data_IF_331608402634
#
_entry.id   IF_331608402634
#
_cell.length_a   1.000
_cell.length_b   1.000
_cell.length_c   1.000
_cell.angle_alpha   90.00
_cell.angle_beta   90.00
_cell.angle_gamma   90.00
#
_symmetry.space_group_name_H-M   'P 1'
#
loop_
_entity.id
_entity.type
_entity.pdbx_description
1 polymer ?
#
# COMPACT_ATOMS: atom_id res chain seq x y z
N UNK A 1 65.68 14.05 25.07
CA UNK A 1 64.93 13.14 26.12
C UNK A 1 63.77 14.52 26.49
N UNK A 2 62.59 14.17 26.55
CA UNK A 2 61.92 13.08 26.69
C UNK A 2 60.60 12.89 25.96
N UNK A 3 60.76 11.85 24.76
CA UNK A 3 59.24 11.06 24.29
C UNK A 3 58.01 10.14 25.05
N UNK A 4 59.09 10.44 26.19
CA UNK A 4 57.98 9.30 27.10
C UNK A 4 57.14 9.46 27.89
N UNK A 5 56.35 11.02 28.00
CA UNK A 5 55.58 11.51 28.50
C UNK A 5 54.28 11.63 27.62
N UNK A 6 54.22 11.57 26.47
CA UNK A 6 52.92 11.41 25.53
C UNK A 6 52.33 10.11 25.65
N UNK A 7 52.64 9.03 25.37
CA UNK A 7 52.76 7.88 25.56
C UNK A 7 51.94 7.46 26.53
N UNK A 8 51.75 7.87 27.87
CA UNK A 8 51.25 7.48 28.84
C UNK A 8 49.32 8.10 28.81
N UNK A 9 49.42 9.25 27.83
CA UNK A 9 47.51 9.71 27.48
C UNK A 9 47.24 9.23 26.34
N UNK A 10 47.57 8.36 25.88
CA UNK A 10 47.03 7.37 24.60
C UNK A 10 46.42 6.20 24.94
N UNK A 11 47.34 5.82 26.16
CA UNK A 11 47.07 4.62 26.51
C UNK A 11 45.29 4.15 27.44
N UNK A 12 45.21 5.58 28.18
CA UNK A 12 44.22 5.45 28.61
C UNK A 12 43.05 5.76 27.83
N UNK A 13 43.03 6.18 27.08
CA UNK A 13 41.84 7.01 26.41
C UNK A 13 41.67 5.60 24.62
N UNK A 14 42.63 4.73 24.71
CA UNK A 14 42.06 3.59 24.15
C UNK A 14 41.67 2.01 24.70
N UNK A 15 41.83 2.70 26.18
CA UNK A 15 41.35 0.92 27.12
C UNK A 15 40.00 1.79 27.71
N UNK A 16 40.19 2.64 27.71
CA UNK A 16 38.04 2.93 28.07
C UNK A 16 37.52 2.72 26.86
N UNK A 17 37.79 3.25 25.31
CA UNK A 17 37.26 3.15 24.33
C UNK A 17 36.84 1.40 24.07
N UNK A 18 38.11 0.37 24.43
CA UNK A 18 37.89 -1.04 24.38
C UNK A 18 36.73 -1.14 25.42
N UNK A 19 37.26 -0.79 27.18
CA UNK A 19 36.09 -1.18 27.84
C UNK A 19 34.76 -0.83 27.50
N UNK A 20 34.48 0.49 26.81
CA UNK A 20 33.33 1.06 26.13
C UNK A 20 32.37 0.07 24.93
N UNK A 21 33.59 -0.26 24.19
CA UNK A 21 33.47 -1.41 23.11
C UNK A 21 33.30 -2.41 23.60
N UNK A 22 34.00 -3.10 24.87
CA UNK A 22 33.61 -4.33 25.24
C UNK A 22 32.33 -4.47 26.52
N UNK A 23 31.76 -3.03 26.94
CA UNK A 23 30.40 -3.21 27.56
C UNK A 23 29.42 -2.64 26.81
N UNK A 24 29.85 -2.48 25.13
CA UNK A 24 28.46 -2.40 24.18
C UNK A 24 28.57 -3.69 23.61
N UNK A 25 29.41 -4.41 23.59
CA UNK A 25 29.25 -6.01 23.04
C UNK A 25 29.15 -6.61 23.89
N UNK A 26 28.57 -6.58 25.32
CA UNK A 26 28.46 -7.24 26.24
C UNK A 26 26.79 -7.55 26.31
N UNK A 27 26.54 -5.66 26.43
CA UNK A 27 24.86 -5.93 25.75
C UNK A 27 24.29 -6.77 24.74
N UNK A 28 25.49 -6.61 23.49
CA UNK A 28 24.50 -7.44 22.57
C UNK A 28 24.68 -9.34 22.73
N UNK A 29 25.58 -9.67 23.80
CA UNK A 29 26.21 -10.95 24.26
C UNK A 29 25.29 -11.36 25.02
N UNK A 30 24.44 -11.07 25.92
CA UNK A 30 23.47 -11.46 26.79
C UNK A 30 22.08 -11.76 26.22
N UNK A 31 22.06 -13.08 25.68
CA UNK A 31 20.71 -13.56 24.59
C UNK A 31 19.67 -12.99 25.49
N UNK A 32 19.10 -11.70 25.05
CA UNK A 32 17.58 -11.70 25.05
C UNK A 32 17.44 -11.43 23.57
N UNK A 33 16.38 -12.36 22.28
CA UNK A 33 16.08 -12.20 21.48
C UNK A 33 15.64 -10.86 21.44
N UNK A 34 16.47 -9.60 20.65
CA UNK A 34 15.76 -8.29 20.62
C UNK A 34 14.38 -8.48 19.91
N UNK A 35 13.40 -8.14 20.36
CA UNK A 35 11.95 -8.32 20.17
C UNK A 35 11.94 -7.73 18.41
N UNK A 36 11.57 -8.30 18.08
CA UNK A 36 11.26 -7.96 16.59
C UNK A 36 10.07 -6.46 16.71
N UNK A 37 10.49 -5.49 15.83
CA UNK A 37 10.13 -4.47 15.83
C UNK A 37 9.43 -3.71 14.52
N UNK A 38 8.62 -2.88 14.41
CA UNK A 38 8.02 -2.22 13.22
C UNK A 38 8.79 -0.89 13.36
N UNK A 39 9.58 -0.77 11.67
CA UNK A 39 10.38 0.46 11.06
C UNK A 39 9.49 1.25 10.50
N UNK A 40 9.07 2.62 10.59
CA UNK A 40 8.98 3.67 9.65
C UNK A 40 10.20 4.48 9.04
N UNK A 41 9.97 3.90 7.77
CA UNK A 41 11.22 5.17 6.96
C UNK A 41 10.88 6.60 6.30
N UNK A 42 10.66 7.73 6.55
CA UNK A 42 10.38 8.72 6.26
C UNK A 42 11.44 8.67 4.72
N UNK A 43 10.43 8.80 3.66
CA UNK A 43 11.44 9.02 2.55
C UNK A 43 11.88 10.17 2.34
N UNK A 44 10.80 11.25 2.68
CA UNK A 44 12.08 13.04 2.68
C UNK A 44 13.02 13.18 3.01
N UNK A 45 12.81 12.82 4.43
CA UNK A 45 14.16 13.48 5.65
C UNK A 45 14.94 12.46 5.76
N UNK A 46 14.93 10.87 5.28
CA UNK A 46 15.71 9.58 5.61
C UNK A 46 15.54 9.37 6.81
N UNK A 47 14.64 9.63 7.78
CA UNK A 47 14.44 9.20 8.94
C UNK A 47 14.10 7.75 9.15
N UNK A 48 14.88 7.30 10.34
CA UNK A 48 13.84 5.62 10.58
C UNK A 48 13.60 5.83 11.97
N UNK A 49 12.33 6.05 12.37
CA UNK A 49 11.48 5.51 13.38
C UNK A 49 10.95 3.73 13.66
N UNK A 50 11.29 3.71 15.00
CA UNK A 50 11.27 2.40 15.79
C UNK A 50 9.58 2.43 16.40
N UNK A 51 8.87 1.57 16.53
CA UNK A 51 7.75 1.60 17.05
C UNK A 51 7.67 0.26 17.47
N UNK A 52 6.88 -0.07 19.09
CA UNK A 52 7.09 -1.31 19.94
C UNK A 52 6.19 -2.12 19.20
N UNK A 53 6.36 -3.69 18.88
CA UNK A 53 4.46 -4.34 18.69
C UNK A 53 3.60 -4.56 19.64
N UNK A 54 2.53 -4.07 19.40
CA UNK A 54 1.40 -4.00 19.38
C UNK A 54 0.95 -5.57 20.50
N UNK A 55 0.48 -6.08 21.87
CA UNK A 55 -0.19 -7.27 22.43
C UNK A 55 -0.97 -7.77 21.17
N UNK A 56 -0.42 -9.41 20.78
CA UNK A 56 -1.75 -10.23 20.00
C UNK A 56 -1.89 -10.67 20.81
N UNK A 57 -3.76 -10.53 20.43
CA UNK A 57 -5.05 -11.39 20.72
C UNK A 57 -4.78 -12.66 20.69
N UNK A 58 -4.25 -13.66 21.36
CA UNK A 58 -3.86 -15.16 21.49
C UNK A 58 -4.98 -16.05 21.94
N UNK A 59 -6.42 -15.67 21.74
CA UNK A 59 -7.79 -16.10 21.75
C UNK A 59 -8.02 -16.33 20.54
N UNK A 60 -8.08 -15.40 19.81
CA UNK A 60 -8.46 -15.23 18.00
C UNK A 60 -7.80 -16.10 17.32
N UNK A 61 -8.37 -17.01 16.79
CA UNK A 61 -8.08 -17.91 15.48
C UNK A 61 -8.02 -17.10 14.49
N UNK A 62 -9.01 -16.88 14.00
CA UNK A 62 -9.62 -15.68 13.09
C UNK A 62 -9.30 -14.01 13.44
N UNK A 63 -9.16 -13.30 12.96
CA UNK A 63 -9.32 -11.81 12.41
C UNK A 63 -9.57 -10.96 11.32
N UNK A 64 -10.29 -9.98 10.93
CA UNK A 64 -10.27 -9.64 9.51
C UNK A 64 -10.60 -7.67 10.27
N UNK A 65 -10.15 -7.15 9.21
CA UNK A 65 -9.68 -5.78 9.80
C UNK A 65 -11.60 -5.54 9.72
N UNK A 66 -12.02 -4.49 10.33
CA UNK A 66 -13.50 -3.51 10.23
C UNK A 66 -13.62 -3.05 8.87
N UNK A 67 -12.71 -2.87 8.13
CA UNK A 67 -13.05 -2.02 6.86
C UNK A 67 -12.49 -2.56 6.18
N UNK A 68 -12.98 -2.01 4.82
CA UNK A 68 -13.32 -2.71 3.30
C UNK A 68 -14.15 -1.39 2.56
N UNK A 69 -13.90 -0.81 1.56
CA UNK A 69 -14.60 -0.20 0.94
C UNK A 69 -13.98 1.36 1.03
N UNK A 70 -13.96 1.84 -0.59
CA UNK A 70 -14.03 3.50 -0.27
C UNK A 70 -15.52 3.83 -1.55
N UNK A 71 -15.36 4.79 -1.49
CA UNK A 71 -16.57 6.24 -1.73
C UNK A 71 -16.78 6.22 -2.93
N UNK A 72 -16.02 5.71 -4.28
CA UNK A 72 -16.64 5.67 -5.90
C UNK A 72 -17.52 4.02 -6.01
N UNK A 73 -18.54 4.66 -6.19
CA UNK A 73 -19.74 3.50 -7.02
C UNK A 73 -19.14 2.63 -7.55
N UNK A 74 -19.70 0.86 -7.60
CA UNK A 74 -19.36 0.14 -8.60
C UNK A 74 -18.70 -0.60 -8.17
N UNK A 75 -19.32 -1.90 -8.55
CA UNK A 75 -18.57 -3.25 -7.32
C UNK A 75 -18.82 -4.15 -8.46
N UNK A 76 -17.99 -4.71 -9.19
CA UNK A 76 -18.20 -6.20 -9.30
C UNK A 76 -18.34 -7.35 -8.50
N UNK A 77 -18.88 -8.47 -8.36
CA UNK A 77 -18.89 -9.43 -7.55
C UNK A 77 -17.77 -10.63 -8.48
N UNK A 78 -16.79 -10.99 -7.73
CA UNK A 78 -15.92 -12.23 -7.62
C UNK A 78 -16.54 -13.29 -8.16
N UNK A 79 -15.94 -14.34 -8.88
CA UNK A 79 -16.64 -15.68 -9.07
C UNK A 79 -16.43 -16.81 -7.37
N UNK A 80 -17.50 -16.94 -6.46
CA UNK A 80 -17.40 -17.37 -5.67
C UNK A 80 -17.67 -19.82 -5.80
N UNK A 81 -17.48 -19.70 -7.10
CA UNK A 81 -17.49 -21.01 -7.39
C UNK A 81 -16.23 -21.72 -8.15
N UNK A 82 -15.59 -22.90 -7.20
CA UNK A 82 -14.58 -23.40 -7.95
C UNK A 82 -14.41 -23.56 -9.62
N UNK A 83 -13.56 -23.40 -10.27
CA UNK A 83 -13.22 -23.44 -11.74
C UNK A 83 -13.49 -24.63 -12.15
N UNK A 84 -14.06 -24.83 -13.05
CA UNK A 84 -14.34 -26.31 -13.89
C UNK A 84 -13.19 -27.00 -13.94
N UNK A 85 -12.02 -26.57 -14.39
CA UNK A 85 -11.03 -27.31 -15.17
C UNK A 85 -10.19 -26.71 -14.03
N UNK A 86 -9.56 -27.68 -13.24
CA UNK A 86 -8.06 -27.39 -12.45
C UNK A 86 -6.65 -27.03 -13.32
N UNK A 87 -6.38 -26.13 -13.64
CA UNK A 87 -5.20 -25.84 -14.40
C UNK A 87 -3.79 -26.76 -14.01
N UNK A 88 -3.14 -27.76 -15.13
CA UNK A 88 -2.84 -28.80 -14.64
C UNK A 88 -1.59 -28.92 -13.28
N UNK A 89 -2.53 -29.88 -12.60
CA UNK A 89 -2.33 -30.17 -11.23
C UNK A 89 -1.75 -29.01 -10.26
N UNK A 90 -2.73 -27.65 -10.45
CA UNK A 90 -3.21 -26.67 -9.33
C UNK A 90 -4.62 -26.13 -9.37
N UNK A 91 -5.08 -26.13 -8.19
CA UNK A 91 -6.61 -25.35 -7.60
C UNK A 91 -6.76 -24.12 -8.14
N UNK A 92 -6.18 -23.28 -8.72
CA UNK A 92 -6.11 -22.27 -9.51
C UNK A 92 -6.15 -21.94 -10.71
N UNK A 93 -7.17 -21.15 -11.46
CA UNK A 93 -6.94 -21.00 -12.87
C UNK A 93 -5.52 -20.06 -13.66
N UNK A 94 -5.43 -20.04 -14.49
CA UNK A 94 -4.70 -19.65 -15.32
C UNK A 94 -4.61 -17.67 -15.64
N UNK A 95 -3.72 -16.95 -15.73
CA UNK A 95 -4.02 -15.69 -15.66
C UNK A 95 -4.61 -15.27 -16.60
N UNK A 96 -5.73 -14.11 -16.03
CA UNK A 96 -6.86 -13.81 -17.61
C UNK A 96 -6.69 -12.01 -17.61
N UNK A 97 -6.45 -11.12 -18.54
CA UNK A 97 -6.49 -9.93 -18.47
C UNK A 97 -8.18 -9.65 -17.45
N UNK A 98 -7.74 -8.77 -16.84
CA UNK A 98 -8.94 -8.89 -15.57
C UNK A 98 -10.12 -7.81 -16.49
N UNK A 99 -9.26 -6.77 -18.01
CA UNK A 99 -10.64 -6.31 -18.04
C UNK A 99 -11.85 -7.14 -19.75
N UNK A 100 -11.47 -8.41 -19.44
CA UNK A 100 -11.75 -9.76 -20.10
C UNK A 100 -13.12 -10.11 -19.43
N UNK A 101 -13.04 -10.44 -17.79
CA UNK A 101 -14.39 -10.43 -16.72
C UNK A 101 -14.66 -9.23 -16.26
N UNK A 102 -14.32 -8.43 -16.26
CA UNK A 102 -14.48 -7.39 -14.86
C UNK A 102 -13.94 -6.11 -15.41
N UNK A 103 -14.98 -5.14 -14.90
CA UNK A 103 -14.55 -3.83 -15.14
C UNK A 103 -13.37 -3.35 -14.10
N UNK A 104 -12.34 -3.00 -14.79
CA UNK A 104 -11.14 -2.45 -14.03
C UNK A 104 -11.15 -1.42 -12.75
N UNK A 105 -12.33 -0.62 -13.17
CA UNK A 105 -13.11 0.64 -12.43
C UNK A 105 -13.52 0.08 -10.75
N UNK A 106 -14.19 -1.44 -11.59
CA UNK A 106 -14.60 -1.51 -9.81
C UNK A 106 -14.00 -2.40 -8.83
N UNK A 107 -15.24 -2.11 -7.89
CA UNK A 107 -14.20 -3.13 -6.34
C UNK A 107 -14.68 -4.31 -6.65
N UNK A 108 -13.67 -4.92 -6.54
CA UNK A 108 -12.05 -4.71 -5.75
C UNK A 108 -11.13 -4.48 -6.48
N UNK A 109 -11.24 -4.36 -8.30
CA UNK A 109 -10.11 -3.97 -8.67
C UNK A 109 -9.38 -3.27 -8.95
N UNK A 110 -9.98 -2.22 -8.64
CA UNK A 110 -9.24 -0.86 -8.59
C UNK A 110 -8.79 -0.64 -7.58
N UNK A 111 -8.77 -1.31 -6.90
CA UNK A 111 -7.59 -1.27 -5.14
C UNK A 111 -6.06 -2.04 -5.62
N UNK A 112 -5.82 -2.07 -6.89
CA UNK A 112 -4.57 -3.12 -7.43
C UNK A 112 -4.27 -1.73 -7.79
N UNK A 113 -2.57 -1.78 -7.28
CA UNK A 113 -1.61 -0.78 -7.45
C UNK A 113 -0.05 -1.38 -8.15
N UNK A 114 -0.55 -0.60 -9.34
CA UNK A 114 1.46 -0.44 -10.29
C UNK A 114 1.96 0.24 -9.26
N UNK A 115 3.55 -0.04 -9.24
CA UNK A 115 4.34 0.45 -8.05
C UNK A 115 5.28 0.51 -9.09
N UNK A 116 5.92 2.03 -9.49
CA UNK A 116 6.92 2.66 -10.06
C UNK A 116 8.03 2.96 -9.51
N UNK A 117 9.96 2.68 -9.44
CA UNK A 117 10.04 3.75 -8.89
C UNK A 117 11.19 4.80 -9.84
N UNK A 118 11.21 5.72 -9.14
CA UNK A 118 11.74 6.77 -9.89
C UNK A 118 13.17 6.78 -9.63
N UNK A 119 13.88 7.04 -10.92
CA UNK A 119 15.22 7.32 -11.32
C UNK A 119 15.64 8.16 -12.05
N UNK A 120 16.47 9.24 -12.24
CA UNK A 120 16.94 10.28 -13.38
C UNK A 120 15.95 10.45 -13.65
N UNK A 121 14.81 10.75 -12.93
CA UNK A 121 13.87 11.46 -13.76
C UNK A 121 12.47 10.19 -15.04
N UNK A 122 12.90 9.33 -14.38
CA UNK A 122 12.52 8.05 -15.50
C UNK A 122 11.54 7.38 -14.73
N UNK A 123 10.67 6.76 -14.84
CA UNK A 123 9.78 5.99 -14.53
C UNK A 123 10.24 4.33 -14.62
N UNK A 124 10.53 3.65 -13.63
CA UNK A 124 10.82 2.22 -13.81
C UNK A 124 10.15 1.22 -13.10
N UNK A 125 9.14 0.22 -14.40
CA UNK A 125 8.69 -0.46 -13.33
C UNK A 125 9.15 -1.68 -12.34
N UNK A 126 8.64 -1.69 -10.90
CA UNK A 126 9.12 -2.15 -10.02
C UNK A 126 8.24 -3.07 -9.26
N UNK A 127 6.98 -3.49 -8.79
CA UNK A 127 6.05 -4.16 -8.38
C UNK A 127 4.75 -4.01 -8.59
N UNK A 128 3.90 -4.70 -7.69
CA UNK A 128 2.93 -4.64 -7.56
C UNK A 128 2.56 -4.17 -6.05
N UNK A 129 0.62 -3.95 -5.92
CA UNK A 129 0.72 -3.66 -4.42
C UNK A 129 -0.74 -3.63 -4.40
N UNK A 130 -1.34 -3.43 -3.15
CA UNK A 130 -2.88 -3.76 -2.48
C UNK A 130 -3.30 -2.22 -1.78
N UNK A 131 -4.35 -1.24 -2.34
CA UNK A 131 -4.51 -0.67 -1.06
C UNK A 131 -5.62 -1.52 -0.18
N UNK A 132 -4.47 -0.81 1.19
CA UNK A 132 -5.12 -1.68 2.41
C UNK A 132 -6.17 -0.62 3.60
N UNK A 133 -5.82 0.75 3.09
CA UNK A 133 -6.53 2.19 3.83
C UNK A 133 -6.21 3.15 2.53
N UNK A 134 -6.89 4.07 3.24
CA UNK A 134 -7.02 5.31 2.42
C UNK A 134 -5.43 6.15 1.44
N UNK A 135 -4.42 5.83 2.44
CA UNK A 135 -3.09 6.27 2.05
C UNK A 135 -2.18 5.13 2.05
N UNK A 136 -2.29 3.90 2.42
CA UNK A 136 -1.37 2.52 2.22
C UNK A 136 -1.91 1.26 1.59
N UNK A 137 -0.60 1.19 1.14
CA UNK A 137 -0.06 -0.18 -0.33
C UNK A 137 0.34 -1.02 0.83
N UNK A 138 -0.75 -2.02 0.33
CA UNK A 138 0.43 -3.40 1.19
C UNK A 138 1.20 -3.76 0.01
N UNK A 139 2.52 -4.27 0.14
CA UNK A 139 3.30 -5.00 -0.95
C UNK A 139 4.72 -5.33 0.02
N UNK A 140 5.52 -5.75 -0.90
CA UNK A 140 6.51 -7.07 -0.24
C UNK A 140 7.87 -5.93 -0.19
N UNK A 141 7.88 -6.26 1.23
CA UNK A 141 9.37 -5.70 2.07
C UNK A 141 10.81 -5.31 0.76
N UNK A 142 11.08 -6.58 -0.63
CA UNK A 142 11.77 -5.95 -1.51
C UNK A 142 11.58 -4.99 -2.47
N UNK A 143 10.25 -4.88 -2.35
CA UNK A 143 9.66 -3.45 -3.29
C UNK A 143 10.48 -2.13 -2.38
N UNK A 144 10.27 -2.18 -1.84
CA UNK A 144 10.45 -0.31 -0.81
C UNK A 144 12.44 -0.58 -1.17
N UNK A 145 12.99 -1.69 -0.83
CA UNK A 145 14.43 -1.48 -0.51
C UNK A 145 15.36 -2.39 -1.09
N UNK A 146 16.51 -2.66 -0.99
CA UNK A 146 16.89 -4.04 -1.39
C UNK A 146 18.44 -4.00 -0.48
N UNK A 147 19.05 -4.91 0.11
CA UNK A 147 20.04 -5.27 1.03
C UNK A 147 20.91 -4.93 0.10
N UNK A 148 22.46 -4.28 1.00
CA UNK A 148 23.85 -3.54 0.48
C UNK A 148 24.38 -5.14 0.77
N UNK A 149 25.92 -4.92 0.42
CA UNK A 149 27.10 -6.16 0.82
C UNK A 149 27.10 -6.14 2.10
N UNK A 150 26.53 -5.83 3.02
CA UNK A 150 26.77 -5.78 4.57
C UNK A 150 25.74 -6.47 5.58
N UNK A 151 24.38 -6.42 4.08
CA UNK A 151 22.90 -7.00 4.57
C UNK A 151 22.07 -5.95 5.39
N UNK A 152 22.49 -4.27 5.07
CA UNK A 152 21.41 -3.27 5.78
C UNK A 152 21.04 -3.06 4.71
N UNK A 153 19.34 -2.81 4.88
CA UNK A 153 18.32 -2.56 3.68
C UNK A 153 18.80 -1.00 3.48
N UNK A 154 18.79 -0.73 2.10
CA UNK A 154 18.39 0.21 1.68
C UNK A 154 17.51 0.32 1.28
N UNK A 155 16.49 1.85 1.76
CA UNK A 155 15.45 2.10 1.22
C UNK A 155 15.27 2.78 -0.05
N UNK A 156 14.43 2.72 -1.20
CA UNK A 156 14.18 3.42 -2.48
C UNK A 156 13.76 4.95 -2.04
N UNK A 157 14.23 5.87 -2.69
CA UNK A 157 13.92 7.50 -2.37
C UNK A 157 12.46 7.75 -2.72
N UNK A 158 11.49 7.40 -3.43
CA UNK A 158 10.44 7.23 -3.72
C UNK A 158 10.09 6.20 -4.75
N UNK A 159 8.74 5.35 -4.44
CA UNK A 159 7.69 4.92 -4.95
C UNK A 159 6.62 5.97 -5.68
N UNK A 160 6.06 5.71 -6.52
CA UNK A 160 5.06 5.80 -7.37
C UNK A 160 3.92 4.87 -6.95
N UNK A 161 2.64 4.72 -6.97
CA UNK A 161 1.60 4.65 -6.88
C UNK A 161 0.72 4.37 -7.71
N UNK A 162 0.40 3.33 -8.93
CA UNK A 162 -0.78 3.85 -9.85
C UNK A 162 -1.96 2.90 -9.56
N UNK A 163 -3.21 3.29 -9.08
CA UNK A 163 -4.13 2.25 -8.91
C UNK A 163 -5.04 2.59 -10.24
N UNK A 164 -5.51 1.04 -10.23
CA UNK A 164 -6.63 0.67 -11.11
C UNK A 164 -5.33 0.94 -12.82
N UNK A 165 -4.54 0.43 -12.78
CA UNK A 165 -3.72 0.88 -14.05
C UNK A 165 -3.93 0.05 -14.92
N UNK A 166 -3.64 0.50 -16.18
CA UNK A 166 -4.24 -0.48 -17.29
C UNK A 166 -3.89 0.26 -18.59
N UNK A 167 -2.84 -1.28 -19.13
CA UNK A 167 -2.44 -1.09 -20.70
C UNK A 167 -1.42 0.29 -20.50
N UNK A 168 -1.01 0.56 -19.69
CA UNK A 168 0.55 1.33 -19.63
C UNK A 168 -0.67 3.15 -19.40
N UNK A 169 -1.78 3.18 -19.02
CA UNK A 169 -2.00 4.10 -18.71
C UNK A 169 -2.49 4.42 -17.77
N UNK A 170 -1.94 5.45 -16.94
CA UNK A 170 -2.24 5.75 -15.39
C UNK A 170 -4.15 5.98 -15.66
N UNK A 171 -4.97 5.48 -14.56
CA UNK A 171 -6.30 5.33 -14.63
C UNK A 171 -7.03 6.97 -14.30
N UNK A 172 -7.15 7.65 -15.29
CA UNK A 172 -8.03 8.83 -15.30
C UNK A 172 -8.68 9.68 -14.02
N UNK A 173 -9.68 8.60 -13.52
CA UNK A 173 -10.39 8.61 -12.50
C UNK A 173 -9.97 8.43 -11.16
N UNK A 174 -8.62 7.82 -11.32
CA UNK A 174 -8.01 7.94 -9.32
C UNK A 174 -6.68 8.22 -9.48
N UNK A 175 -6.18 8.44 -10.72
CA UNK A 175 -5.01 9.34 -10.91
C UNK A 175 -3.67 8.49 -9.90
N UNK A 176 -2.85 8.91 -9.45
CA UNK A 176 -1.52 8.36 -8.70
C UNK A 176 -1.22 9.18 -7.53
N UNK A 177 -0.23 8.38 -6.66
CA UNK A 177 0.20 9.07 -5.76
C UNK A 177 1.80 8.52 -5.26
N UNK A 178 2.56 9.25 -4.57
CA UNK A 178 3.62 8.85 -4.41
C UNK A 178 4.18 8.48 -2.60
N UNK A 179 5.20 8.11 -2.47
CA UNK A 179 5.62 7.35 -1.15
C UNK A 179 5.73 8.55 -0.20
N UNK A 180 5.70 8.77 0.79
CA UNK A 180 6.11 9.35 1.80
C UNK A 180 6.76 8.92 3.00
N UNK A 181 6.15 7.41 2.96
CA UNK A 181 6.81 6.74 4.36
C UNK A 181 6.93 4.87 3.87
N UNK A 182 7.94 4.70 4.24
CA UNK A 182 7.88 2.82 4.53
C UNK A 182 7.67 2.60 5.96
N UNK A 183 6.75 1.43 5.95
CA UNK A 183 6.28 0.58 7.03
C UNK A 183 6.63 -0.86 7.09
N UNK A 184 7.80 -0.90 7.70
CA UNK A 184 8.46 -2.48 7.35
C UNK A 184 8.79 -3.54 8.77
N UNK A 185 9.31 -4.84 9.14
CA UNK A 185 9.95 -5.37 10.48
C UNK A 185 11.44 -4.92 10.08
N UNK A 186 11.78 -4.53 11.56
CA UNK A 186 13.26 -4.84 11.64
C UNK A 186 13.89 -6.06 11.39
N UNK A 187 13.04 -7.06 11.51
CA UNK A 187 14.29 -8.24 11.13
C UNK A 187 14.31 -8.58 9.79
N UNK A 188 13.59 -7.84 9.16
CA UNK A 188 14.24 -7.68 7.68
C UNK A 188 15.56 -7.19 7.69
N UNK A 189 15.89 -6.32 8.23
CA UNK A 189 17.66 -5.78 8.39
C UNK A 189 18.16 -6.69 9.09
N UNK A 190 17.98 -7.74 9.41
CA UNK A 190 19.41 -8.48 10.07
C UNK A 190 19.64 -9.56 9.16
N UNK A 191 18.62 -9.77 7.54
CA UNK A 191 19.03 -11.25 6.88
C UNK A 191 20.79 -10.55 6.09
N UNK A 192 21.31 -11.03 6.00
CA UNK A 192 22.82 -11.29 5.21
C UNK A 192 22.13 -12.34 3.53
N UNK A 193 22.75 -12.21 2.90
CA UNK A 193 21.88 -12.72 1.58
C UNK A 193 21.52 -12.43 0.58
N UNK A 194 20.05 -11.48 0.95
CA UNK A 194 19.43 -11.05 0.25
C UNK A 194 17.79 -10.90 0.38
N UNK A 195 17.56 -11.85 1.62
CA UNK A 195 16.28 -12.54 1.57
C UNK A 195 15.86 -11.57 3.15
N UNK A 196 14.49 -12.14 2.62
CA UNK A 196 13.53 -11.34 3.93
C UNK A 196 12.62 -12.28 4.84
N UNK A 197 12.42 -11.80 6.00
CA UNK A 197 11.89 -13.17 7.04
C UNK A 197 10.84 -12.27 7.10
N UNK A 198 10.36 -11.46 7.40
CA UNK A 198 9.12 -10.35 6.59
C UNK A 198 8.81 -10.04 5.59
N UNK A 199 8.97 -10.46 4.36
CA UNK A 199 9.00 -9.68 3.03
C UNK A 199 7.55 -9.07 2.62
N UNK A 200 7.61 -8.39 3.92
CA UNK A 200 6.14 -7.15 3.43
C UNK A 200 6.17 -6.21 3.99
N UNK A 201 5.82 -4.88 3.83
CA UNK A 201 5.77 -3.73 3.94
C UNK A 201 4.50 -2.54 3.37
N UNK A 202 4.32 -1.85 4.34
CA UNK A 202 3.25 -0.63 3.74
C UNK A 202 3.73 0.25 3.78
N UNK A 203 3.28 0.89 2.44
CA UNK A 203 3.90 2.55 2.02
C UNK A 203 2.64 3.18 1.82
N UNK A 204 3.05 4.36 2.55
CA UNK A 204 2.27 5.32 3.00
C UNK A 204 2.69 6.57 2.00
N UNK A 205 1.13 6.77 1.36
CA UNK A 205 1.20 7.78 0.69
C UNK A 205 0.75 9.50 0.40
N UNK A 206 1.31 9.90 -0.29
CA UNK A 206 1.35 11.81 0.11
C UNK A 206 -0.21 11.87 -0.17
N UNK A 207 -0.98 10.90 -0.96
CA UNK A 207 -2.29 11.26 -1.26
C UNK A 207 -3.03 10.22 -1.03
N UNK A 208 -4.51 10.43 -0.40
CA UNK A 208 -5.18 9.29 0.27
C UNK A 208 -6.15 8.74 -0.99
N UNK A 209 -5.27 8.17 -2.17
CA UNK A 209 -5.99 7.34 -3.35
C UNK A 209 -7.16 6.11 -2.94
N UNK A 210 -6.99 5.73 -1.64
CA UNK A 210 -8.00 5.04 -1.22
C UNK A 210 -9.42 4.95 -1.21
N UNK A 211 -9.11 6.74 -0.82
CA UNK A 211 -10.95 7.08 -0.43
C UNK A 211 -11.51 6.96 -1.89
N UNK A 212 -10.84 6.86 -3.08
CA UNK A 212 -11.51 6.90 -4.28
C UNK A 212 -11.40 5.70 -4.50
N UNK A 213 -10.82 4.62 -4.22
CA UNK A 213 -10.45 3.50 -5.36
C UNK A 213 -10.78 2.33 -3.97
N UNK A 214 -11.35 2.94 -2.87
CA UNK A 214 -11.40 1.85 -1.51
C UNK A 214 -9.96 0.99 -1.83
N UNK A 215 -10.19 0.02 -0.68
CA UNK A 215 -8.82 -0.76 -0.38
C UNK A 215 -9.98 -1.59 0.49
N UNK A 216 -8.79 -2.97 0.09
CA UNK A 216 -9.16 -4.57 1.18
C UNK A 216 -8.92 -4.30 2.49
N UNK A 217 -9.62 -5.52 2.87
CA UNK A 217 -8.80 -5.19 4.84
C UNK A 217 -8.04 -6.12 4.38
N UNK A 218 -7.06 -6.17 5.72
CA UNK A 218 -6.11 -7.65 5.85
C UNK A 218 -7.15 -8.36 7.14
N UNK A 219 -6.72 -9.51 7.14
CA UNK A 219 -6.92 -10.60 7.82
C UNK A 219 -6.02 -11.68 8.43
N UNK A 220 -5.84 -12.46 8.87
CA UNK A 220 -5.33 -13.94 9.43
C UNK A 220 -6.62 -15.11 10.17
N UNK A 221 -5.65 -16.31 9.46
CA UNK A 221 -6.59 -17.16 10.25
C UNK A 221 -5.34 -18.48 10.56
N UNK A 222 -5.43 -18.96 11.66
CA UNK A 222 -4.75 -20.15 12.32
C UNK A 222 -4.99 -21.45 12.08
N UNK A 223 -6.62 -21.46 11.67
CA UNK A 223 -6.81 -22.86 11.21
C UNK A 223 -6.35 -22.73 9.17
N UNK A 224 -5.65 -23.89 9.49
CA UNK A 224 -5.21 -23.83 7.82
C UNK A 224 -6.27 -24.57 6.79
N UNK A 225 -7.71 -25.27 7.46
CA UNK A 225 -8.84 -25.90 6.81
C UNK A 225 -9.43 -24.28 6.34
N UNK A 226 -9.22 -23.53 6.93
CA UNK A 226 -9.95 -22.12 5.99
C UNK A 226 -9.43 -21.91 5.10
N UNK A 227 -7.89 -22.31 4.58
CA UNK A 227 -6.72 -21.86 3.53
C UNK A 227 -7.21 -23.00 2.71
N UNK A 228 -7.82 -24.62 2.53
CA UNK A 228 -7.98 -25.56 1.92
C UNK A 228 -9.66 -25.10 1.67
N UNK A 229 -10.18 -24.72 2.16
CA UNK A 229 -11.52 -25.10 1.52
C UNK A 229 -12.22 -23.68 1.03
N UNK A 230 -11.39 -22.54 1.71
CA UNK A 230 -12.14 -21.13 0.78
C UNK A 230 -11.44 -21.09 -0.59
N UNK A 231 -12.42 -20.33 -1.48
CA UNK A 231 -11.67 -19.59 -2.53
C UNK A 231 -11.02 -18.35 -2.61
N UNK A 232 -9.86 -17.91 -3.29
CA UNK A 232 -8.78 -17.22 -3.04
C UNK A 232 -8.69 -16.04 -4.69
N UNK A 233 -8.26 -15.44 -3.93
CA UNK A 233 -8.34 -14.33 -5.27
C UNK A 233 -7.12 -13.57 -5.54
N UNK A 234 -6.73 -13.32 -6.89
CA UNK A 234 -5.23 -12.63 -7.27
C UNK A 234 -5.24 -11.87 -8.33
N UNK A 235 -4.99 -10.27 -7.78
CA UNK A 235 -5.11 -9.27 -9.08
C UNK A 235 -3.54 -8.78 -9.08
N UNK A 236 -3.08 -9.17 -9.90
CA UNK A 236 -1.42 -8.40 -10.18
C UNK A 236 -0.52 -8.19 -11.40
N UNK A 237 -0.04 -7.48 -12.03
CA UNK A 237 0.92 -6.71 -12.58
C UNK A 237 2.31 -7.44 -12.92
N UNK A 238 2.14 -8.27 -13.61
CA UNK A 238 3.18 -9.19 -14.36
C UNK A 238 4.26 -8.57 -15.29
N UNK A 239 5.40 -8.25 -15.26
CA UNK A 239 5.80 -7.59 -16.10
C UNK A 239 6.81 -8.44 -17.41
N UNK A 240 7.02 -9.80 -17.20
CA UNK A 240 7.78 -10.13 -18.43
C UNK A 240 7.15 -12.22 -19.14
N UNK A 241 8.23 -12.53 -19.88
CA UNK A 241 7.22 -13.76 -20.67
C UNK A 241 6.89 -14.84 -18.97
N UNK A 242 6.04 -15.58 -19.18
CA UNK A 242 5.53 -16.71 -18.18
C UNK A 242 6.12 -17.73 -18.75
N UNK A 243 6.92 -18.14 -18.07
CA UNK A 243 8.02 -19.30 -18.15
C UNK A 243 7.76 -20.79 -18.33
N UNK A 244 6.24 -21.26 -18.29
CA UNK A 244 5.42 -22.42 -18.67
C UNK A 244 4.60 -22.19 -19.51
N UNK A 245 4.71 -20.94 -20.16
CA UNK A 245 3.68 -21.04 -21.27
C UNK A 245 4.56 -19.28 -22.51
N UNK A 246 5.25 -19.73 -23.02
CA UNK A 246 6.10 -18.79 -23.61
C UNK A 246 5.34 -17.89 -24.66
N UNK A 247 3.88 -18.06 -25.03
CA UNK A 247 2.95 -17.61 -25.70
C UNK A 247 1.83 -16.29 -25.29
N UNK A 248 2.24 -16.42 -23.64
CA UNK A 248 1.54 -15.27 -23.14
C UNK A 248 2.91 -14.54 -22.17
N UNK A 249 2.43 -13.36 -23.05
CA UNK A 249 3.43 -11.87 -22.72
C UNK A 249 3.21 -11.49 -22.04
N UNK A 250 3.60 -10.66 -21.12
CA UNK A 250 2.71 -9.67 -20.26
C UNK A 250 3.84 -8.59 -20.19
N UNK A 251 3.23 -7.70 -20.52
CA UNK A 251 3.75 -6.16 -20.55
C UNK A 251 3.85 -4.94 -19.62
N UNK A 252 3.60 -5.65 -18.55
CA UNK A 252 3.80 -4.69 -17.04
C UNK A 252 2.58 -3.94 -16.76
N UNK A 253 1.92 -3.97 -17.81
CA UNK A 253 0.92 -2.85 -17.93
C UNK A 253 -0.55 -3.02 -17.88
N UNK A 254 -0.75 -4.35 -18.17
CA UNK A 254 -1.95 -4.91 -18.24
C UNK A 254 -2.29 -5.79 -16.75
N UNK A 255 -3.55 -5.58 -15.98
CA UNK A 255 -4.01 -6.10 -14.73
C UNK A 255 -4.50 -7.39 -14.94
N UNK A 256 -3.76 -8.05 -14.29
CA UNK A 256 -4.40 -9.76 -14.51
C UNK A 256 -5.45 -10.68 -13.10
N UNK A 257 -6.11 -11.04 -13.67
CA UNK A 257 -6.90 -11.89 -12.52
C UNK A 257 -6.63 -13.65 -12.84
N UNK A 258 -6.35 -14.18 -11.26
CA UNK A 258 -6.68 -15.86 -11.34
C UNK A 258 -7.22 -15.81 -9.76
N UNK A 259 -7.97 -17.13 -9.65
CA UNK A 259 -8.67 -17.43 -8.52
C UNK A 259 -8.66 -19.06 -8.47
N UNK A 260 -9.08 -19.40 -6.85
CA UNK A 260 -8.98 -20.76 -6.88
C UNK A 260 -8.52 -20.92 -5.44
N UNK A 261 -8.28 -22.58 -5.41
CA UNK A 261 -8.46 -22.88 -3.97
C UNK A 261 -6.48 -23.54 -3.56
N UNK A 262 -5.89 -23.31 -2.39
CA UNK A 262 -4.87 -23.21 -2.37
C UNK A 262 -4.19 -24.76 -2.10
N UNK A 263 -3.69 -24.65 -2.89
CA UNK A 263 -2.47 -26.20 -2.96
C UNK A 263 -1.01 -26.16 -1.75
N UNK A 264 -0.68 -24.66 -1.58
CA UNK A 264 0.61 -24.93 -0.46
C UNK A 264 0.06 -24.00 0.54
N UNK A 265 0.14 -24.97 1.51
CA UNK A 265 -0.69 -24.05 3.53
C UNK A 265 0.45 -24.58 3.81
N UNK A 266 1.09 -23.74 4.57
CA UNK A 266 2.09 -23.99 5.75
C UNK A 266 2.26 -22.41 6.60
N UNK A 267 2.67 -22.81 8.11
CA UNK A 267 2.95 -21.60 9.06
C UNK A 267 2.89 -20.59 8.39
N UNK A 268 3.90 -20.16 7.82
CA UNK A 268 4.58 -19.09 6.80
C UNK A 268 4.19 -18.64 5.26
N UNK A 269 3.86 -19.76 4.49
CA UNK A 269 3.67 -19.53 3.06
C UNK A 269 2.21 -20.34 2.80
N UNK A 270 1.47 -19.45 2.40
CA UNK A 270 0.17 -19.79 1.33
C UNK A 270 0.59 -19.63 0.20
N UNK A 271 -0.62 -20.40 -0.67
CA UNK A 271 -0.17 -20.29 -2.57
C UNK A 271 -0.94 -21.64 -2.90
N UNK A 272 -0.24 -21.15 -4.34
CA UNK A 272 -0.96 -22.57 -5.40
C UNK A 272 0.40 -23.10 -6.12
N UNK A 273 0.17 -23.86 -7.33
CA UNK A 273 1.37 -24.87 -8.00
C UNK A 273 1.13 -24.44 -9.07
N UNK A 274 1.32 -22.74 -9.55
CA UNK A 274 1.87 -22.01 -10.65
C UNK A 274 2.74 -21.34 -10.54
N UNK A 275 4.05 -21.38 -11.51
CA UNK A 275 4.66 -20.71 -11.88
C UNK A 275 4.55 -19.04 -11.98
N UNK A 276 5.46 -18.19 -10.90
CA UNK A 276 5.91 -17.16 -10.29
C UNK A 276 6.32 -16.63 -11.91
N UNK A 277 5.91 -15.04 -11.72
CA UNK A 277 6.06 -14.01 -13.00
C UNK A 277 6.63 -13.22 -12.25
N UNK A 278 7.45 -12.79 -13.37
CA UNK A 278 8.15 -11.44 -12.39
C UNK A 278 7.66 -9.87 -12.38
N UNK A 279 7.97 -9.24 -11.67
CA UNK A 279 7.09 -8.08 -11.28
C UNK A 279 5.66 -8.26 -10.62
N UNK A 280 5.13 -9.32 -9.91
CA UNK A 280 4.04 -9.39 -9.35
C UNK A 280 4.28 -9.45 -7.95
N UNK A 281 5.44 -9.26 -7.26
CA UNK A 281 5.78 -9.45 -6.00
C UNK A 281 4.70 -8.13 -5.53
N UNK A 282 4.43 -8.29 -4.05
CA UNK A 282 3.92 -7.49 -3.06
C UNK A 282 2.08 -7.73 -3.66
N UNK A 283 1.79 -8.21 -5.10
CA UNK A 283 0.88 -8.87 -4.91
C UNK A 283 -0.16 -9.24 -4.20
N UNK A 284 -1.60 -9.02 -3.63
CA UNK A 284 -2.45 -9.96 -2.60
C UNK A 284 -2.95 -10.79 -3.15
N UNK A 285 -3.17 -11.86 -1.90
CA UNK A 285 -3.88 -13.32 -2.24
C UNK A 285 -5.01 -12.93 -1.25
N UNK A 286 -6.20 -12.94 -1.69
CA UNK A 286 -7.36 -12.09 -0.99
C UNK A 286 -8.52 -12.82 -0.89
N UNK A 287 -9.59 -13.10 -0.51
CA UNK A 287 -10.38 -13.81 0.35
C UNK A 287 -11.79 -12.71 0.18
N UNK A 288 -12.92 -13.15 -0.51
CA UNK A 288 -14.27 -12.49 -0.66
C UNK A 288 -15.07 -13.17 -0.24
N UNK A 289 -16.22 -13.11 0.07
CA UNK A 289 -17.50 -13.32 0.09
C UNK A 289 -18.92 -12.21 -1.18
N UNK A 290 -17.79 -11.68 -1.81
CA UNK A 290 -18.62 -10.62 -2.00
C UNK A 290 -19.23 -9.20 -0.97
N UNK A 291 -19.43 -9.32 0.00
CA UNK A 291 -20.15 -8.59 0.80
C UNK A 291 -18.26 -7.87 1.92
N UNK A 292 -17.75 -8.60 1.53
CA UNK A 292 -16.10 -7.70 2.10
C UNK A 292 -15.05 -8.47 1.44
N UNK A 293 -13.74 -7.94 1.36
CA UNK A 293 -12.25 -8.62 0.92
C UNK A 293 -11.44 -8.21 1.71
N UNK A 294 -10.81 -9.25 2.10
CA UNK A 294 -9.75 -8.91 3.02
C UNK A 294 -7.99 -10.09 2.44
N UNK A 295 -7.22 -9.22 3.02
CA UNK A 295 -5.87 -9.94 1.97
C UNK A 295 -5.39 -10.69 2.82
N UNK A 296 -4.67 -11.63 3.09
CA UNK A 296 -4.43 -13.09 3.56
C UNK A 296 -2.60 -13.04 3.31
N UNK A 297 -2.40 -12.83 2.61
CA UNK A 297 -0.91 -12.88 2.15
C UNK A 297 -0.49 -11.72 0.88
N UNK A 298 1.34 -11.57 0.83
CA UNK A 298 1.89 -10.87 -0.16
C UNK A 298 2.54 -11.60 -0.67
N UNK A 299 2.54 -11.44 -2.25
CA UNK A 299 3.80 -12.15 -3.30
C UNK A 299 4.97 -12.16 -2.77
N UNK A 300 5.92 -13.14 -2.17
CA UNK A 300 7.34 -12.70 -2.02
C UNK A 300 8.29 -12.92 -3.13
N UNK A 301 9.42 -12.48 -2.74
CA UNK A 301 10.47 -12.69 -3.68
C UNK A 301 11.25 -14.57 -4.21
N UNK A 302 10.83 -14.95 -3.31
CA UNK A 302 11.47 -16.62 -2.96
C UNK A 302 10.26 -17.90 -3.54
N UNK A 303 8.95 -17.51 -4.09
CA UNK A 303 8.28 -18.70 -4.59
C UNK A 303 7.21 -18.61 -5.60
N UNK A 304 7.26 -19.19 -6.26
CA UNK A 304 6.08 -19.56 -7.31
C UNK A 304 5.02 -19.20 -6.82
N UNK A 305 4.40 -18.27 -6.99
CA UNK A 305 3.16 -18.23 -6.40
C UNK A 305 2.60 -18.43 -5.51
N UNK A 306 3.79 -18.31 -4.23
CA UNK A 306 4.15 -18.45 -2.68
C UNK A 306 3.85 -17.10 -2.40
N UNK A 307 2.78 -16.97 -0.98
CA UNK A 307 2.76 -15.71 -0.50
C UNK A 307 3.08 -15.83 0.44
N UNK A 308 3.60 -14.74 1.50
CA UNK A 308 4.10 -14.94 2.75
C UNK A 308 2.63 -14.37 3.39
N UNK A 309 2.58 -15.39 4.38
CA UNK A 309 0.82 -15.56 4.99
C UNK A 309 1.11 -14.39 6.03
N UNK A 310 -0.36 -13.87 6.33
CA UNK A 310 -0.64 -12.86 7.03
C UNK A 310 -0.62 -13.45 8.67
N UNK A 311 0.23 -13.54 9.16
CA UNK A 311 0.07 -14.17 10.70
C UNK A 311 0.00 -13.50 11.97
N UNK A 312 -0.70 -13.72 13.07
CA UNK A 312 -1.08 -12.40 13.96
C UNK A 312 -0.05 -11.42 14.47
N UNK A 313 1.48 -12.13 14.14
CA UNK A 313 2.40 -11.13 14.40
C UNK A 313 3.03 -10.42 13.15
N UNK A 314 2.32 -10.75 11.70
CA UNK A 314 2.17 -9.32 10.88
C UNK A 314 0.62 -8.36 10.92
N UNK A 315 -0.29 -8.83 11.43
CA UNK A 315 -1.45 -8.81 10.95
C UNK A 315 -1.84 -7.57 12.29
N UNK A 316 -1.48 -7.91 13.90
CA UNK A 316 -1.70 -7.10 14.66
C UNK A 316 -0.66 -5.38 14.43
N UNK A 317 0.75 -5.60 13.89
CA UNK A 317 1.24 -4.48 14.12
C UNK A 317 0.90 -3.73 12.71
N UNK A 318 0.34 -4.17 11.58
CA UNK A 318 -0.21 -3.50 10.46
C UNK A 318 -1.24 -2.86 10.73
N UNK A 319 -2.32 -3.58 11.05
CA UNK A 319 -3.44 -3.32 11.46
C UNK A 319 -3.36 -2.10 12.75
N UNK A 320 -2.78 -1.82 13.60
CA UNK A 320 -2.63 -0.63 14.59
C UNK A 320 -2.13 0.68 13.63
N UNK A 321 -1.01 1.08 12.63
CA UNK A 321 -0.55 1.76 11.87
C UNK A 321 -2.28 1.77 10.27
N UNK A 322 -2.34 1.24 10.78
CA UNK A 322 -3.62 1.03 9.21
C UNK A 322 -4.99 1.44 10.34
N UNK A 323 -5.37 1.24 11.73
CA UNK A 323 -6.11 1.75 12.26
C UNK A 323 -5.70 3.34 12.35
N UNK A 324 -4.86 3.74 13.07
CA UNK A 324 -3.93 5.21 13.11
C UNK A 324 -4.47 5.89 12.02
N UNK A 325 -4.22 5.35 10.82
CA UNK A 325 -4.34 6.20 9.60
C UNK A 325 -6.07 6.21 9.46
N UNK A 326 -6.98 5.30 9.64
CA UNK A 326 -7.95 4.79 9.04
C UNK A 326 -8.92 6.26 10.59
N UNK A 327 -8.08 6.08 11.81
CA UNK A 327 -8.50 7.51 13.06
C UNK A 327 -8.61 8.43 12.11
N UNK A 328 -8.06 8.69 10.94
CA UNK A 328 -7.57 9.89 10.31
C UNK A 328 -8.95 9.92 8.96
N UNK A 329 -9.37 9.12 8.55
CA UNK A 329 -9.82 9.06 7.64
C UNK A 329 -11.34 8.50 7.59
N UNK A 330 -11.68 7.86 8.85
CA UNK A 330 -13.03 7.82 9.44
C UNK A 330 -13.84 6.30 9.01
N UNK A 331 -13.83 5.56 9.78
CA UNK A 331 -14.96 5.17 10.15
C UNK A 331 -14.87 4.44 11.87
N UNK A 332 -15.70 5.19 12.65
CA UNK A 332 -15.66 4.93 13.67
C UNK A 332 -14.94 5.44 15.16
N UNK A 333 -15.53 6.60 15.64
CA UNK A 333 -14.60 7.11 16.09
C UNK A 333 -13.48 8.28 15.34
N UNK A 334 -14.16 8.88 14.59
CA UNK A 334 -13.10 10.23 13.53
C UNK A 334 -12.61 11.37 14.38
N UNK A 335 -11.04 10.75 14.53
CA UNK A 335 -10.29 11.39 14.61
C UNK A 335 -9.74 12.46 13.15
N UNK A 336 -10.71 13.22 12.86
CA UNK A 336 -10.48 14.23 12.17
C UNK A 336 -9.41 14.80 12.50
N UNK A 337 -7.99 14.90 12.17
CA UNK A 337 -7.23 15.70 12.32
C UNK A 337 -6.02 16.37 11.46
N UNK A 338 -6.69 16.12 10.27
CA UNK A 338 -5.79 17.18 9.41
C UNK A 338 -6.79 17.61 8.39
N UNK A 339 -6.74 18.55 7.50
CA UNK A 339 -7.41 19.12 6.57
C UNK A 339 -6.98 18.67 4.87
N UNK A 340 -8.25 17.98 4.09
CA UNK A 340 -8.00 17.25 3.08
C UNK A 340 -8.53 17.32 2.13
N UNK A 341 -8.59 17.77 0.66
CA UNK A 341 -9.24 17.67 -0.36
C UNK A 341 -9.30 16.20 -1.40
N UNK A 342 -9.66 15.67 -1.87
CA UNK A 342 -9.51 14.64 -2.51
C UNK A 342 -9.51 15.36 -4.20
N UNK A 343 -8.45 13.95 -4.97
CA UNK A 343 -8.57 14.37 -6.13
C UNK A 343 -9.98 14.61 -6.52
N UNK A 344 -10.54 15.21 -7.94
CA UNK A 344 -12.20 15.23 -8.23
C UNK A 344 -12.39 13.75 -9.01
N UNK A 345 -13.72 12.89 -8.83
CA UNK A 345 -13.97 11.86 -9.25
C UNK A 345 -15.00 11.76 -9.85
N UNK A 346 -15.53 11.25 -11.30
CA UNK A 346 -14.16 11.37 -11.63
C UNK A 346 -13.61 12.36 -12.64
N UNK A 347 -12.69 12.39 -13.00
CA UNK A 347 -11.86 13.36 -14.00
C UNK A 347 -10.88 12.75 -14.77
N UNK A 348 -10.50 13.30 -16.11
CA UNK A 348 -11.68 14.35 -16.69
C UNK A 348 -13.52 13.46 -16.63
N UNK A 349 -14.20 14.90 -16.33
CA UNK A 349 -15.62 14.34 -15.99
C UNK A 349 -16.80 15.20 -17.30
N UNK A 350 -17.57 14.60 -17.38
CA UNK A 350 -18.90 15.13 -18.13
C UNK A 350 -20.36 15.08 -17.53
N UNK A 351 -20.88 16.03 -17.26
CA UNK A 351 -20.60 17.40 -16.82
C UNK A 351 -20.25 17.95 -15.32
N UNK A 352 -20.13 16.34 -14.50
CA UNK A 352 -20.43 16.55 -13.08
C UNK A 352 -19.06 15.99 -12.84
N UNK A 353 -18.79 16.43 -10.91
CA UNK A 353 -17.61 15.74 -10.70
C UNK A 353 -17.67 15.64 -9.23
N UNK A 354 -17.07 14.94 -8.17
CA UNK A 354 -17.07 14.92 -7.20
C UNK A 354 -15.71 15.11 -6.17
N UNK A 355 -15.88 15.89 -4.83
CA UNK A 355 -15.39 15.86 -4.27
C UNK A 355 -15.40 15.46 -2.80
N UNK A 356 -14.35 14.66 -2.40
CA UNK A 356 -14.39 14.04 -0.43
C UNK A 356 -13.21 14.75 -0.41
N UNK A 357 -14.35 15.90 1.53
CA UNK A 357 -12.52 17.05 1.97
C UNK A 357 -13.09 16.84 3.38
N UNK A 358 -12.01 17.18 3.98
CA UNK A 358 -12.00 16.58 5.46
C UNK A 358 -11.28 18.66 6.30
N UNK A 359 -12.41 18.28 7.72
CA UNK A 359 -11.77 19.71 8.33
C UNK A 359 -11.53 19.19 9.67
N UNK A 360 -10.11 19.23 10.83
CA UNK A 360 -10.04 18.51 12.10
C UNK A 360 -10.55 19.14 12.73
N UNK A 361 -11.15 20.93 13.01
CA UNK A 361 -12.08 21.17 13.59
C UNK A 361 -13.21 22.31 13.23
N UNK A 362 -13.43 22.64 14.03
CA UNK A 362 -15.06 23.95 13.66
C UNK A 362 -14.34 24.99 12.97
N UNK A 363 -14.08 24.92 11.76
CA UNK A 363 -13.61 26.20 10.72
C UNK A 363 -14.42 26.14 9.36
N UNK A 364 -14.06 27.75 9.17
CA UNK A 364 -15.42 28.59 8.15
C UNK A 364 -14.16 28.04 6.85
N UNK A 365 -15.34 26.84 6.01
CA UNK A 365 -14.96 26.32 4.74
C UNK A 365 -14.98 27.18 3.53
N UNK A 366 -13.91 27.40 2.79
CA UNK A 366 -14.51 27.74 1.12
C UNK A 366 -13.73 27.07 0.19
N UNK A 367 -14.75 26.69 -0.55
CA UNK A 367 -14.50 25.81 -1.54
C UNK A 367 -15.22 26.19 -3.04
N UNK A 368 -14.01 26.62 -4.10
CA UNK A 368 -14.38 27.35 -5.12
C UNK A 368 -14.04 27.00 -6.29
N UNK A 369 -14.22 27.22 -7.74
CA UNK A 369 -13.62 26.37 -8.75
C UNK A 369 -13.21 28.12 -9.30
N UNK A 370 -11.87 27.66 -10.33
CA UNK A 370 -11.34 28.59 -11.12
C UNK A 370 -11.14 27.98 -12.19
N UNK A 371 -10.90 28.90 -13.41
CA UNK A 371 -10.38 28.95 -14.58
C UNK A 371 -9.14 28.99 -14.78
N UNK A 372 -8.41 28.46 -16.22
CA UNK A 372 -7.17 29.10 -16.21
C UNK A 372 -6.01 30.37 -16.44
N UNK A 373 -7.45 31.57 -16.06
CA UNK A 373 -7.18 32.86 -15.96
C UNK A 373 -7.27 32.97 -14.20
N UNK A 374 -7.83 32.21 -13.17
CA UNK A 374 -7.94 32.55 -11.99
C UNK A 374 -9.57 33.02 -11.70
N UNK A 375 -10.63 33.64 -12.69
CA UNK A 375 -11.56 33.82 -12.62
C UNK A 375 -12.52 32.49 -11.76
N UNK A 376 -13.54 33.20 -10.72
CA UNK A 376 -14.00 31.49 -10.28
C UNK A 376 -15.34 31.99 -11.16
N UNK A 377 -15.31 30.82 -11.34
CA UNK A 377 -16.02 29.91 -12.15
C UNK A 377 -17.31 29.30 -11.57
N UNK A 378 -17.11 29.04 -9.93
CA UNK A 378 -18.30 28.01 -8.88
C UNK A 378 -18.26 28.34 -7.80
N UNK A 379 -19.10 28.99 -6.96
CA UNK A 379 -18.48 28.39 -5.56
C UNK A 379 -19.35 27.47 -4.78
N UNK A 380 -18.91 26.28 -4.30
CA UNK A 380 -19.46 25.02 -4.07
C UNK A 380 -19.57 25.05 -2.42
N UNK A 381 -18.51 26.09 -1.79
CA UNK A 381 -18.58 25.94 -0.07
C UNK A 381 -18.14 27.13 0.53
N UNK A 382 -19.23 27.83 1.27
CA UNK A 382 -19.16 29.06 2.19
C UNK A 382 -19.76 29.02 3.07
N UNK A 383 -19.57 28.00 3.78
CA UNK A 383 -20.01 27.90 5.93
C UNK A 383 -18.65 27.86 6.61
N UNK A 384 -18.91 27.93 8.02
CA UNK A 384 -18.66 27.45 8.93
C UNK A 384 -19.33 25.78 9.32
N UNK A 385 -18.05 24.72 9.59
CA UNK A 385 -18.52 23.52 9.63
C UNK A 385 -17.84 22.75 10.91
N UNK A 386 -18.87 21.99 11.34
CA UNK A 386 -18.24 20.90 11.83
C UNK A 386 -16.88 20.22 12.27
N UNK A 387 -16.28 19.62 12.84
CA UNK A 387 -15.18 18.53 12.65
C UNK A 387 -15.62 17.22 11.91
N UNK A 388 -15.63 17.42 10.81
CA UNK A 388 -15.73 15.54 9.59
C UNK A 388 -15.37 16.09 8.33
N UNK A 389 -16.27 15.01 7.81
CA UNK A 389 -15.95 14.07 6.18
C UNK A 389 -17.33 14.82 5.44
N UNK A 390 -17.27 15.55 4.29
CA UNK A 390 -17.94 15.69 3.71
C UNK A 390 -17.63 15.75 2.23
N UNK A 391 -18.63 15.10 1.38
CA UNK A 391 -19.00 15.55 -0.34
C UNK A 391 -19.32 15.99 -0.43
N UNK A 392 -18.52 16.88 -2.07
CA UNK A 392 -19.32 17.68 -2.28
C UNK A 392 -19.71 17.34 -4.23
N UNK A 393 -20.56 18.00 -4.52
CA UNK A 393 -20.84 17.95 -6.12
C UNK A 393 -20.75 18.74 -7.03
N UNK A 394 -19.46 18.76 -7.84
CA UNK A 394 -19.42 20.22 -8.80
C UNK A 394 -20.03 19.65 -10.31
N UNK A 395 -20.87 20.83 -10.57
CA UNK A 395 -21.92 20.70 -11.73
C UNK A 395 -21.43 21.88 -12.77
N UNK A 396 -20.62 21.45 -14.49
CA UNK A 396 -20.36 22.81 -14.86
C UNK A 396 -20.28 22.50 -16.41
N UNK A 397 -22.36 22.25 -16.38
CA UNK A 397 -23.07 21.90 -17.52
C UNK A 397 -22.99 23.24 -18.15
N UNK A 398 -23.02 24.25 -17.41
CA UNK A 398 -22.99 25.82 -18.50
C UNK A 398 -21.73 26.01 -18.36
N UNK A 399 -20.64 25.73 -18.37
CA UNK A 399 -19.27 25.69 -18.62
C UNK A 399 -18.45 24.87 -20.11
N UNK A 400 -17.59 25.61 -20.51
CA UNK A 400 -17.04 25.01 -21.75
C UNK A 400 -16.05 23.95 -21.26
N UNK A 401 -16.06 23.09 -22.54
CA UNK A 401 -14.46 22.34 -22.11
C UNK A 401 -13.30 22.28 -21.82
N UNK A 402 -12.62 22.21 -20.90
CA UNK A 402 -11.54 22.66 -20.46
C UNK A 402 -10.66 22.30 -19.12
N UNK A 403 -9.56 23.04 -18.64
CA UNK A 403 -9.29 23.09 -17.52
C UNK A 403 -9.35 24.05 -16.11
N UNK A 404 -9.72 23.35 -15.21
CA UNK A 404 -10.40 24.23 -14.09
C UNK A 404 -9.44 23.52 -12.78
N UNK A 405 -9.46 24.53 -11.95
CA UNK A 405 -8.73 24.49 -10.29
C UNK A 405 -10.31 24.44 -9.19
N UNK A 406 -10.03 23.42 -8.89
CA UNK A 406 -11.08 23.16 -7.47
C UNK A 406 -10.34 23.81 -6.83
N UNK A 407 -10.62 24.81 -5.73
CA UNK A 407 -9.93 25.58 -4.50
C UNK A 407 -10.04 25.26 -3.43
N UNK A 408 -9.75 24.56 -2.07
CA UNK A 408 -10.54 24.93 -0.60
C UNK A 408 -9.31 25.54 -0.15
N UNK A 409 -10.15 26.19 0.93
CA UNK A 409 -9.39 27.19 1.72
C UNK A 409 -10.29 27.13 3.19
N UNK A 410 -9.16 27.11 4.53
CA UNK A 410 -9.86 26.63 5.85
C UNK A 410 -8.84 27.39 6.44
N UNK A 411 -9.25 28.41 7.20
CA UNK A 411 -7.70 29.32 7.99
C UNK A 411 -6.17 29.37 7.03
N UNK A 412 -5.19 28.61 7.53
CA UNK A 412 -4.35 28.75 6.23
C UNK A 412 -4.06 27.67 5.76
N UNK A 413 -4.95 26.84 5.57
CA UNK A 413 -4.94 25.24 4.69
C UNK A 413 -5.58 26.28 3.41
N UNK A 414 -4.92 26.02 2.62
CA UNK A 414 -5.01 25.70 1.33
C UNK A 414 -4.49 24.60 0.37
N UNK A 415 -6.02 23.88 -0.58
CA UNK A 415 -5.10 22.72 -1.31
C UNK A 415 -6.09 22.99 -2.25
N UNK A 416 -5.15 22.76 -3.32
CA UNK A 416 -5.73 22.88 -5.19
C UNK A 416 -5.74 21.86 -5.88
N UNK A 417 -6.58 21.23 -6.81
CA UNK A 417 -7.03 20.28 -7.43
C UNK A 417 -7.26 20.41 -8.66
N UNK A 418 -6.28 20.73 -9.67
CA UNK A 418 -7.28 20.49 -11.38
C UNK A 418 -7.58 19.42 -11.74
N UNK A 419 -8.74 19.86 -12.37
CA UNK A 419 -9.85 19.17 -12.99
C UNK A 419 -10.09 19.03 -14.49
N UNK A 420 -10.50 18.61 -15.50
CA UNK A 420 -10.93 18.78 -17.06
C UNK A 420 -12.02 18.41 -17.08
N UNK A 421 -12.87 18.90 -17.78
CA UNK A 421 -14.12 19.14 -17.83
C UNK A 421 -13.85 18.30 -19.50
N UNK A 422 -14.61 17.31 -20.00
CA UNK A 422 -14.73 16.82 -21.99
C UNK A 422 -16.71 17.22 -21.55
N UNK A 423 -16.70 18.04 -22.93
CA UNK A 423 -18.26 17.56 -23.17
C UNK A 423 -18.30 16.92 -24.84
#
# INVERSE_FOLDING_TARGET
>A
MDKNLQMRKIGNIELNKVILLIFVALIYANGYAQQDTLINYNTTTHQIFYYPLVPIDTTKEFEQSGWNYGNYPGRDFLNLEPPDSTYNNSGFTDYIPLQNLYNTNNYPSRTAVKLYRSKNDTLFQLCSGIMVAPEYVLTACHCIGSYDTNGVLIFRDSIWAFPAFDNGIENPLFGKSISIEYVTFNSNLNIGNGFYKKDMALIKLNDRLGISTGWIGIAFSNDDSFFEYNLFHKISYPMTVDPDDSTRIFNGDTLYYNYGTLDLIQEKWIGYKITGIPGQSGSSLFFTDNTGSYSFGTLARSGNSRHLRITPEIYYPFKDVILDSLSHAGNEKVLVDDYFLSNAFPNPFNPSTKFIYEIPSQSQVQIKVFDILGREVGLLVNMEQQKGLYEITFNASNLPSGIYFCRMQSGNFISIKKIILLK
#
